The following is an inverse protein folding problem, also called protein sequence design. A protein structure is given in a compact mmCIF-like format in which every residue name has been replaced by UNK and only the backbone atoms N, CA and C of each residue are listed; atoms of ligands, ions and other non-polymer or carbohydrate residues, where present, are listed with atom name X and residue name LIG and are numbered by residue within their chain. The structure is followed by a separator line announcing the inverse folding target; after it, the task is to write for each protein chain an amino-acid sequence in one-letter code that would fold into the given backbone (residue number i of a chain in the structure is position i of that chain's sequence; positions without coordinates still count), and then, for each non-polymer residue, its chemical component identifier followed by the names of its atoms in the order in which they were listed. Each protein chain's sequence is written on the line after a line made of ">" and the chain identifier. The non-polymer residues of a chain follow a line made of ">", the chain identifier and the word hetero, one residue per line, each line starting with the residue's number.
data_IF_764561910765
#
_entry.id   IF_764561910765
#
_cell.length_a   1.000
_cell.length_b   1.000
_cell.length_c   1.000
_cell.angle_alpha   90.00
_cell.angle_beta   90.00
_cell.angle_gamma   90.00
#
_symmetry.space_group_name_H-M   'P 1'
#
loop_
_entity.id
_entity.type
_entity.pdbx_description
1 polymer ?
#
# COMPACT_ATOMS: atom_id res chain seq x y z
N UNK A 1 -0.23 -38.06 -47.68
CA UNK A 1 -1.19 -37.47 -48.56
C UNK A 1 -2.15 -37.88 -47.85
N UNK A 2 -3.15 -37.06 -48.25
CA UNK A 2 -3.56 -35.56 -48.00
C UNK A 2 -4.26 -35.19 -47.20
N UNK A 3 -4.67 -34.01 -46.92
CA UNK A 3 -5.39 -33.21 -46.15
C UNK A 3 -6.31 -33.15 -47.28
N UNK A 4 -7.58 -32.84 -46.72
CA UNK A 4 -8.25 -31.35 -46.72
C UNK A 4 -9.43 -31.32 -45.46
N UNK A 5 -9.97 -29.94 -45.29
CA UNK A 5 -11.15 -28.67 -46.06
C UNK A 5 -11.86 -28.87 -45.02
N UNK A 6 -11.86 -27.84 -44.36
CA UNK A 6 -12.89 -26.63 -44.48
C UNK A 6 -14.27 -26.69 -44.62
N UNK A 7 -15.06 -25.97 -43.60
CA UNK A 7 -16.55 -25.26 -43.60
C UNK A 7 -16.45 -24.35 -42.53
N UNK A 8 -16.19 -23.45 -42.41
CA UNK A 8 -17.01 -21.91 -43.03
C UNK A 8 -18.20 -22.12 -42.89
N UNK A 9 -19.13 -21.16 -42.53
CA UNK A 9 -20.45 -20.48 -42.86
C UNK A 9 -21.38 -20.51 -41.51
N UNK A 10 -22.04 -19.84 -40.97
CA UNK A 10 -22.82 -18.72 -41.51
C UNK A 10 -23.67 -17.49 -40.27
N UNK A 11 -22.87 -16.71 -40.62
CA UNK A 11 -23.67 -15.14 -40.35
C UNK A 11 -25.19 -15.61 -40.47
N UNK A 12 -25.66 -14.77 -39.58
CA UNK A 12 -27.14 -13.40 -39.83
C UNK A 12 -27.51 -13.20 -38.45
N UNK A 13 -26.88 -11.84 -38.38
CA UNK A 13 -27.94 -10.89 -39.00
C UNK A 13 -29.57 -10.91 -38.93
N UNK A 14 -30.28 -9.80 -38.31
CA UNK A 14 -30.85 -8.56 -38.14
C UNK A 14 -31.74 -8.13 -36.97
N UNK A 15 -31.40 -7.23 -36.55
CA UNK A 15 -32.27 -6.26 -36.91
C UNK A 15 -33.85 -5.68 -36.04
N UNK A 16 -34.21 -5.03 -35.37
CA UNK A 16 -35.16 -4.30 -35.21
C UNK A 16 -35.46 -3.64 -33.97
N UNK A 17 -34.35 -2.07 -33.60
CA UNK A 17 -35.38 -1.05 -34.15
C UNK A 17 -36.64 -0.95 -33.38
N UNK A 18 -36.73 -0.21 -32.19
CA UNK A 18 -38.14 1.18 -32.67
C UNK A 18 -38.06 1.42 -30.86
N UNK A 19 -37.55 2.09 -30.42
CA UNK A 19 -38.27 4.21 -30.85
C UNK A 19 -39.02 4.14 -29.48
N UNK A 20 -39.31 5.39 -29.31
CA UNK A 20 -40.43 6.44 -28.83
C UNK A 20 -40.96 6.18 -27.24
N UNK A 21 -40.76 6.53 -26.43
CA UNK A 21 -40.89 8.40 -26.35
C UNK A 21 -41.41 8.51 -24.89
N UNK A 22 -40.83 9.15 -24.47
CA UNK A 22 -41.15 10.88 -23.52
C UNK A 22 -42.53 10.44 -22.67
N UNK A 23 -42.42 11.20 -21.84
CA UNK A 23 -42.32 12.44 -21.35
C UNK A 23 -42.85 12.55 -19.60
N UNK A 24 -41.39 12.94 -18.81
CA UNK A 24 -41.72 14.50 -18.17
C UNK A 24 -42.89 14.48 -16.92
N UNK A 25 -42.74 15.61 -16.34
CA UNK A 25 -43.10 16.64 -15.53
C UNK A 25 -43.60 16.49 -13.79
N UNK A 26 -42.97 17.14 -13.43
CA UNK A 26 -43.05 17.73 -12.33
C UNK A 26 -43.04 17.48 -10.78
N UNK A 27 -42.51 17.91 -9.72
CA UNK A 27 -42.56 19.21 -9.17
C UNK A 27 -43.49 18.78 -8.01
N UNK A 28 -43.45 18.55 -7.06
CA UNK A 28 -43.47 19.54 -5.87
C UNK A 28 -42.29 19.65 -4.46
N UNK A 29 -41.83 20.15 -3.79
CA UNK A 29 -41.57 20.05 -2.56
C UNK A 29 -42.80 21.18 -2.21
N UNK A 30 -42.99 21.72 -0.91
CA UNK A 30 -42.16 21.74 0.25
C UNK A 30 -42.57 21.42 1.87
N UNK A 31 -41.19 21.76 2.16
CA UNK A 31 -41.17 21.81 3.45
C UNK A 31 -42.31 21.57 5.09
N UNK A 32 -41.51 21.87 6.09
CA UNK A 32 -41.56 22.70 7.65
C UNK A 32 -41.74 21.93 8.85
N UNK A 33 -41.34 21.26 9.25
CA UNK A 33 -41.41 22.18 10.83
C UNK A 33 -40.85 21.12 11.52
N UNK A 34 -39.58 21.77 12.70
CA UNK A 34 -39.28 21.20 13.91
C UNK A 34 -39.88 20.61 14.95
N UNK A 35 -39.31 20.11 15.74
CA UNK A 35 -38.13 20.41 17.06
C UNK A 35 -37.92 19.57 17.40
N UNK A 36 -36.83 19.50 18.14
CA UNK A 36 -36.39 19.45 19.51
C UNK A 36 -36.40 19.05 20.83
N UNK A 37 -35.72 18.06 20.78
CA UNK A 37 -35.38 17.71 22.25
C UNK A 37 -33.62 17.10 22.63
N UNK A 38 -33.13 17.89 23.31
CA UNK A 38 -31.68 17.66 23.76
C UNK A 38 -32.05 17.11 24.63
N UNK A 39 -30.21 16.21 24.64
CA UNK A 39 -29.05 16.25 25.83
C UNK A 39 -29.09 14.60 26.36
N UNK A 40 -28.08 14.54 26.97
CA UNK A 40 -26.73 15.18 26.90
C UNK A 40 -25.59 13.49 26.36
N UNK A 41 -24.12 13.68 25.54
CA UNK A 41 -23.37 13.17 25.97
C UNK A 41 -22.87 12.83 27.51
N UNK A 42 -22.09 11.42 26.83
CA UNK A 42 -20.86 11.67 27.12
C UNK A 42 -19.43 11.60 26.21
N UNK A 43 -18.98 12.80 26.27
CA UNK A 43 -17.36 12.71 25.19
C UNK A 43 -17.18 11.53 25.13
N UNK A 44 -16.64 10.81 24.30
CA UNK A 44 -15.36 9.65 23.48
C UNK A 44 -15.09 11.01 23.25
N UNK A 45 -13.55 11.63 23.72
CA UNK A 45 -12.99 12.48 22.98
C UNK A 45 -12.46 11.28 21.89
N UNK A 46 -12.88 11.77 20.52
CA UNK A 46 -12.54 11.35 19.03
C UNK A 46 -10.84 12.25 19.35
N UNK A 47 -9.73 11.75 19.63
CA UNK A 47 -8.45 11.83 19.41
C UNK A 47 -9.06 11.94 17.59
N UNK A 48 -8.86 13.04 16.94
CA UNK A 48 -8.49 13.28 15.69
C UNK A 48 -7.16 12.61 15.72
N UNK A 49 -6.93 11.58 14.52
CA UNK A 49 -6.11 10.99 14.28
C UNK A 49 -5.98 11.92 12.82
N UNK A 50 -4.77 13.03 13.06
CA UNK A 50 -4.35 13.67 12.36
C UNK A 50 -4.13 12.26 11.26
N UNK A 51 -4.72 12.83 9.73
CA UNK A 51 -4.22 11.52 8.79
C UNK A 51 -2.35 11.65 8.57
N UNK A 52 -1.53 11.15 9.41
CA UNK A 52 -0.30 10.55 9.39
C UNK A 52 0.07 10.85 8.10
N UNK A 53 1.12 11.68 8.24
CA UNK A 53 1.56 11.97 6.56
C UNK A 53 1.82 11.14 5.92
N UNK A 54 1.35 10.43 4.96
CA UNK A 54 1.14 9.27 4.14
C UNK A 54 3.30 9.08 3.98
N UNK A 55 3.95 10.22 3.72
CA UNK A 55 5.19 10.20 3.80
C UNK A 55 6.09 9.35 4.44
N UNK A 56 5.56 8.93 5.47
CA UNK A 56 6.81 8.06 6.28
C UNK A 56 5.61 6.17 6.48
N UNK A 57 4.80 6.39 6.50
CA UNK A 57 3.93 5.15 6.27
C UNK A 57 3.29 4.85 7.27
N UNK A 58 2.24 3.56 7.35
CA UNK A 58 1.64 3.10 8.34
C UNK A 58 2.37 3.05 9.66
N UNK A 59 3.10 1.99 9.88
CA UNK A 59 4.19 1.76 10.81
C UNK A 59 4.97 2.37 11.36
N UNK A 60 4.51 4.23 11.49
CA UNK A 60 5.44 4.94 12.24
C UNK A 60 5.17 5.07 13.92
N UNK A 61 3.89 4.90 13.85
CA UNK A 61 4.11 5.29 15.18
C UNK A 61 3.84 3.59 16.35
N UNK A 62 4.00 2.78 15.49
CA UNK A 62 4.09 1.06 15.95
C UNK A 62 5.97 1.78 16.17
N UNK A 63 6.52 1.99 15.29
CA UNK A 63 8.29 2.02 15.76
C UNK A 63 8.55 3.00 16.98
N UNK A 64 7.78 4.04 16.73
CA UNK A 64 7.80 5.13 18.08
C UNK A 64 7.35 4.13 19.27
N UNK A 65 6.21 3.48 19.26
CA UNK A 65 6.07 2.86 20.59
C UNK A 65 7.07 1.58 20.77
N UNK A 66 7.67 0.89 20.11
CA UNK A 66 8.55 -0.31 19.80
C UNK A 66 10.23 0.33 20.76
N UNK A 67 10.22 1.58 20.20
CA UNK A 67 11.67 1.92 20.81
C UNK A 67 11.33 2.39 21.79
N UNK A 68 10.46 3.13 22.71
CA UNK A 68 10.15 3.24 24.05
C UNK A 68 10.30 1.84 24.63
N UNK A 69 10.27 0.53 24.69
CA UNK A 69 10.48 -0.93 25.18
C UNK A 69 11.62 -1.43 24.73
N UNK A 70 11.92 -1.31 23.30
CA UNK A 70 13.26 -1.96 22.67
C UNK A 70 13.94 -0.40 22.09
N UNK A 71 14.94 0.26 22.55
CA UNK A 71 15.68 1.60 22.37
C UNK A 71 16.56 0.78 20.93
N UNK A 72 16.55 1.65 19.74
CA UNK A 72 17.55 1.51 19.28
C UNK A 72 18.88 1.11 19.04
N UNK A 73 19.10 -0.50 18.61
CA UNK A 73 21.05 -0.95 18.80
C UNK A 73 21.32 -0.77 17.60
N UNK A 74 20.67 -0.57 16.67
CA UNK A 74 21.20 -1.23 15.28
C UNK A 74 21.25 0.71 14.48
N UNK A 75 22.33 0.34 13.69
CA UNK A 75 22.24 1.54 12.68
C UNK A 75 23.08 1.57 11.58
N UNK A 76 22.84 0.72 10.50
CA UNK A 76 23.79 0.24 9.64
C UNK A 76 23.25 0.62 8.07
N UNK A 77 24.30 0.98 7.52
CA UNK A 77 24.33 1.25 6.01
C UNK A 77 24.63 -0.17 5.05
N UNK A 78 23.15 -0.65 4.40
CA UNK A 78 23.36 -2.08 3.83
C UNK A 78 22.93 -2.11 2.54
N UNK A 79 23.08 -3.14 1.69
CA UNK A 79 22.85 -3.38 0.25
C UNK A 79 21.37 -3.47 0.43
N UNK A 80 20.66 -3.15 -0.69
CA UNK A 80 19.18 -4.15 -0.77
C UNK A 80 18.39 -3.71 -2.02
N UNK A 81 17.45 -4.96 -2.31
CA UNK A 81 17.26 -4.85 -3.37
C UNK A 81 15.39 -4.81 -3.34
N UNK A 82 14.79 -5.07 -3.88
CA UNK A 82 13.15 -4.60 -3.94
C UNK A 82 12.43 -6.20 -4.13
N UNK A 83 11.59 -6.73 -3.62
CA UNK A 83 10.27 -7.54 -3.82
C UNK A 83 9.23 -7.12 -4.05
N UNK A 84 8.02 -7.51 -5.04
CA UNK A 84 6.97 -7.34 -5.55
C UNK A 84 6.04 -7.63 -4.26
N UNK A 85 5.59 -6.66 -4.03
CA UNK A 85 3.76 -7.13 -3.67
C UNK A 85 2.84 -5.94 -4.06
N UNK A 86 1.31 -6.39 -3.30
CA UNK A 86 0.34 -5.50 -3.84
C UNK A 86 0.34 -4.59 -2.49
N UNK A 87 0.66 -5.02 -1.79
CA UNK A 87 0.36 -4.00 -0.30
C UNK A 87 1.68 -3.16 -0.35
N UNK A 88 1.34 -2.10 0.15
CA UNK A 88 1.61 -0.66 0.75
C UNK A 88 1.31 0.46 -0.52
N UNK A 89 0.53 0.46 -1.52
CA UNK A 89 0.30 1.29 -2.47
C UNK A 89 -1.15 2.26 -2.11
N UNK A 90 -1.97 1.66 -1.19
CA UNK A 90 -3.01 2.59 -0.81
C UNK A 90 -3.05 2.85 0.80
N UNK A 91 -2.24 1.80 1.46
CA UNK A 91 -2.33 1.75 2.93
C UNK A 91 -1.47 2.59 3.55
N UNK A 92 -0.12 2.57 2.67
CA UNK A 92 1.29 2.94 3.09
C UNK A 92 1.69 1.67 4.41
N UNK A 93 1.59 0.68 4.24
CA UNK A 93 2.17 -0.42 4.63
C UNK A 93 3.28 -1.04 4.26
N UNK A 94 4.30 -0.55 4.28
CA UNK A 94 5.25 -0.76 4.14
C UNK A 94 6.22 -2.38 4.54
N UNK A 95 6.95 -3.36 3.73
CA UNK A 95 7.49 -4.50 4.43
C UNK A 95 8.79 -4.62 4.05
N UNK A 96 9.66 -5.51 4.96
CA UNK A 96 10.85 -5.53 4.29
C UNK A 96 11.36 -7.07 4.58
N UNK A 97 12.38 -7.78 4.39
CA UNK A 97 12.86 -8.72 4.86
C UNK A 97 14.13 -8.60 5.19
N UNK A 98 14.74 -9.07 6.05
CA UNK A 98 16.05 -8.63 6.70
C UNK A 98 16.40 -10.11 7.49
N UNK A 99 17.70 -10.56 7.69
CA UNK A 99 18.06 -11.26 8.58
C UNK A 99 18.38 -11.14 10.05
N UNK A 100 18.78 -12.15 10.99
CA UNK A 100 18.35 -11.53 12.26
C UNK A 100 17.89 -10.66 13.16
N UNK A 101 16.96 -10.00 12.39
CA UNK A 101 15.65 -9.11 13.33
C UNK A 101 14.28 -10.29 13.21
N UNK A 102 13.93 -10.08 14.10
CA UNK A 102 12.77 -10.96 14.37
C UNK A 102 11.47 -10.61 13.77
N UNK A 103 10.90 -11.41 12.90
CA UNK A 103 9.43 -11.34 12.24
C UNK A 103 8.55 -10.07 13.62
N UNK A 104 7.46 -9.18 12.38
CA UNK A 104 6.65 -8.52 13.09
C UNK A 104 7.49 -6.76 13.90
N UNK A 105 9.21 -6.79 13.95
CA UNK A 105 9.73 -5.64 14.41
C UNK A 105 9.56 -4.96 13.18
N UNK A 106 9.36 -3.47 13.59
CA UNK A 106 9.05 -2.25 12.65
C UNK A 106 10.99 -1.56 12.62
N UNK A 107 11.21 -1.58 11.21
CA UNK A 107 12.49 -1.11 10.80
C UNK A 107 11.87 -0.03 10.23
N UNK A 108 12.89 1.77 10.92
CA UNK A 108 13.25 2.44 9.70
C UNK A 108 14.18 2.28 8.74
N UNK A 109 13.74 2.40 7.55
CA UNK A 109 14.61 2.70 6.04
C UNK A 109 15.03 3.64 5.54
N UNK A 110 15.98 3.95 5.56
CA UNK A 110 16.15 6.09 5.03
C UNK A 110 17.06 5.48 3.84
N UNK A 111 16.63 6.23 2.62
CA UNK A 111 17.25 6.55 1.32
C UNK A 111 18.29 7.61 1.34
N UNK A 112 19.95 7.38 1.64
CA UNK A 112 20.74 8.43 2.13
C UNK A 112 21.11 9.48 0.89
N UNK A 113 20.87 9.12 -0.07
CA UNK A 113 20.63 9.99 -1.19
C UNK A 113 19.95 11.07 -0.83
N UNK A 114 18.39 10.78 -0.78
CA UNK A 114 17.60 12.02 -0.38
C UNK A 114 17.34 12.25 1.03
N UNK A 115 17.69 11.72 1.69
CA UNK A 115 17.43 10.88 3.56
C UNK A 115 16.09 11.44 3.65
N UNK A 116 14.92 10.74 2.48
CA UNK A 116 13.57 9.79 2.98
C UNK A 116 13.43 9.03 3.59
N UNK A 117 12.73 8.68 4.80
CA UNK A 117 12.29 7.35 5.19
C UNK A 117 11.36 7.06 5.52
N UNK A 118 10.88 6.02 5.46
CA UNK A 118 9.26 4.84 5.40
C UNK A 118 9.89 4.03 6.87
N UNK A 119 8.91 3.47 7.57
CA UNK A 119 9.02 2.09 8.12
C UNK A 119 8.38 1.28 7.57
N UNK A 120 9.23 0.19 7.86
CA UNK A 120 8.50 -0.98 7.58
C UNK A 120 8.75 -2.18 8.34
N UNK A 121 7.84 -3.06 8.39
CA UNK A 121 7.49 -4.50 9.03
C UNK A 121 8.34 -5.51 8.40
N UNK A 122 9.10 -6.24 9.36
CA UNK A 122 10.21 -7.36 8.92
C UNK A 122 8.93 -8.35 8.82
N UNK A 123 8.47 -9.34 7.95
CA UNK A 123 7.99 -9.98 7.30
C UNK A 123 9.02 -11.91 7.52
N UNK A 124 9.99 -11.62 7.44
CA UNK A 124 10.80 -12.53 7.66
C UNK A 124 12.26 -12.66 7.12
N UNK A 125 13.09 -13.81 7.31
CA UNK A 125 14.11 -13.56 6.89
C UNK A 125 14.68 -13.95 4.86
N UNK A 126 15.97 -13.70 4.97
CA UNK A 126 16.65 -14.06 2.99
C UNK A 126 17.33 -14.90 3.06
N UNK A 127 17.63 -15.90 4.23
CA UNK A 127 18.77 -16.50 3.93
C UNK A 127 17.91 -18.33 3.45
N UNK A 128 18.71 -18.68 2.43
CA UNK A 128 18.40 -19.84 2.00
C UNK A 128 17.97 -19.55 0.52
N UNK A 129 17.70 -18.12 0.05
CA UNK A 129 17.13 -17.79 -1.18
C UNK A 129 18.18 -17.02 -2.27
N UNK A 130 18.36 -17.78 -3.43
CA UNK A 130 19.75 -17.45 -4.22
C UNK A 130 19.65 -16.29 -4.87
N UNK A 131 18.07 -15.88 -5.14
CA UNK A 131 18.23 -14.73 -5.57
C UNK A 131 18.34 -13.26 -4.55
N UNK A 132 18.86 -13.69 -3.66
CA UNK A 132 19.34 -12.28 -2.05
C UNK A 132 20.97 -12.44 -2.04
N UNK A 133 21.22 -12.85 -3.00
CA UNK A 133 22.61 -13.19 -2.81
C UNK A 133 23.45 -11.70 -3.01
N UNK A 134 23.91 -11.28 -2.04
CA UNK A 134 24.91 -9.94 -2.04
C UNK A 134 23.19 -8.81 -1.67
N UNK A 135 23.01 -9.55 -0.96
CA UNK A 135 21.77 -8.35 -0.67
C UNK A 135 21.80 -8.72 0.83
N UNK A 136 21.76 -7.98 2.08
CA UNK A 136 21.55 -7.84 3.31
C UNK A 136 20.01 -7.56 4.13
N UNK A 137 19.22 -6.51 3.03
CA UNK A 137 17.79 -6.57 3.41
C UNK A 137 16.85 -6.70 1.75
N UNK A 138 15.84 -6.59 1.85
CA UNK A 138 15.12 -6.67 0.37
C UNK A 138 13.34 -5.45 1.04
N UNK A 139 13.39 -4.86 0.49
CA UNK A 139 12.27 -3.74 0.62
C UNK A 139 11.35 -3.99 -0.36
N UNK A 140 9.71 -3.75 0.25
CA UNK A 140 8.74 -4.06 -0.79
C UNK A 140 8.63 -2.72 -1.77
N UNK A 141 8.50 -2.76 -3.04
CA UNK A 141 8.07 -2.05 -4.35
C UNK A 141 7.25 -0.63 -4.00
N UNK A 142 6.54 -0.84 -2.59
CA UNK A 142 5.69 0.65 -2.54
C UNK A 142 6.33 1.22 -1.64
N UNK A 143 7.49 0.77 -0.59
CA UNK A 143 8.26 1.13 0.27
C UNK A 143 9.57 1.54 -0.65
N UNK A 144 10.49 1.42 -1.68
CA UNK A 144 11.02 1.73 -2.33
C UNK A 144 10.52 2.80 -3.25
N UNK A 145 9.12 3.07 -3.41
CA UNK A 145 8.75 4.17 -4.65
C UNK A 145 8.82 5.30 -3.64
N UNK A 146 7.87 4.97 -2.27
CA UNK A 146 7.95 5.42 -0.82
C UNK A 146 9.19 6.97 -0.89
N UNK A 147 10.49 5.93 -0.98
CA UNK A 147 11.58 6.37 -1.13
C UNK A 147 12.31 6.99 -2.13
N UNK A 148 11.94 6.87 -3.36
CA UNK A 148 12.15 7.35 -4.43
C UNK A 148 13.25 6.64 -4.98
N UNK A 149 13.76 5.77 -4.54
CA UNK A 149 14.44 4.53 -5.24
C UNK A 149 13.86 3.91 -6.65
N UNK A 150 14.42 4.28 -8.16
CA UNK A 150 14.41 3.32 -8.79
C UNK A 150 14.75 1.98 -8.83
N UNK A 151 13.94 1.16 -9.24
CA UNK A 151 13.73 0.01 -9.51
C UNK A 151 15.04 -0.91 -10.21
N UNK A 152 16.86 -0.05 -10.01
CA UNK A 152 17.79 -0.94 -10.83
C UNK A 152 18.13 -1.80 -9.85
N UNK A 153 17.73 -2.30 -9.31
CA UNK A 153 18.66 -3.82 -9.04
C UNK A 153 18.69 -3.98 -7.69
N UNK A 154 20.25 -3.53 -7.49
CA UNK A 154 20.96 -3.00 -6.21
C UNK A 154 21.06 -1.93 -5.90
N UNK A 155 20.70 -1.43 -4.47
CA UNK A 155 21.08 -0.25 -4.18
C UNK A 155 21.07 0.13 -2.84
N UNK A 156 21.64 1.43 -1.83
CA UNK A 156 22.28 1.50 -0.37
C UNK A 156 21.27 2.07 -0.03
N UNK A 157 20.97 1.80 1.37
CA UNK A 157 20.24 1.72 2.43
C UNK A 157 20.37 2.29 3.60
N UNK A 158 19.87 2.80 4.60
CA UNK A 158 20.15 3.13 5.66
C UNK A 158 19.38 1.72 6.96
N UNK A 159 19.16 1.56 7.77
CA UNK A 159 18.27 0.58 8.49
C UNK A 159 18.46 0.76 9.92
N UNK A 160 17.49 1.22 10.79
CA UNK A 160 17.41 1.60 12.00
C UNK A 160 16.47 0.15 12.92
N UNK A 161 17.06 -0.20 13.84
CA UNK A 161 16.06 -0.99 14.38
C UNK A 161 16.61 -1.72 16.03
#
# INVERSE_FOLDING_TARGET
>A
KPIPEQSVFHTKEQSGIDETEKEEVKKTEPAVVKEEVKKPEPAVVKEEVKPATIDQGYFKNHFQQQIKSSPITKNETVTSGIFKTTSGWQDAKYYLLIDKVSPGTIVKVINPTNNKAVYAKVLGEMSGIRQNSGLDVRISNAAASALEIADDGKFIVKVNY
#
